data_IF_472758957274
#
_entry.id   IF_472758957274
#
_cell.length_a   1.000
_cell.length_b   1.000
_cell.length_c   1.000
_cell.angle_alpha   90.00
_cell.angle_beta   90.00
_cell.angle_gamma   90.00
#
_symmetry.space_group_name_H-M   'P 1'
#
loop_
_entity.id
_entity.type
_entity.pdbx_description
1 polymer ?
#
# COMPACT_ATOMS: atom_id res chain seq x y z
N UNK A 1 -13.15 6.60 -24.14
CA UNK A 1 -12.45 5.34 -22.99
C UNK A 1 -11.24 5.53 -22.69
N UNK A 2 -11.04 5.13 -21.15
CA UNK A 2 -9.40 4.89 -20.48
C UNK A 2 -9.62 3.81 -19.98
N UNK A 3 -7.84 3.76 -20.61
CA UNK A 3 -7.06 2.53 -20.46
C UNK A 3 -7.08 2.95 -18.61
N UNK A 4 -6.90 1.93 -18.41
CA UNK A 4 -6.64 1.61 -16.64
C UNK A 4 -5.66 0.03 -16.68
N UNK A 5 -3.98 0.67 -16.23
CA UNK A 5 -2.89 0.02 -16.00
C UNK A 5 -2.38 -0.58 -14.61
N UNK A 6 -2.77 -1.55 -13.99
CA UNK A 6 -2.63 -1.87 -12.73
C UNK A 6 -1.56 -3.17 -12.69
N UNK A 7 -0.98 -2.98 -11.41
CA UNK A 7 0.35 -3.84 -11.09
C UNK A 7 -0.36 -4.80 -10.37
N UNK A 8 -1.40 -5.47 -9.56
CA UNK A 8 -2.32 -5.97 -9.04
C UNK A 8 -3.90 -6.25 -9.09
N UNK A 9 -4.36 -7.12 -9.35
CA UNK A 9 -6.14 -6.99 -8.97
C UNK A 9 -6.67 -7.89 -8.32
N UNK A 10 -5.66 -8.91 -7.37
CA UNK A 10 -5.43 -10.24 -6.59
C UNK A 10 -6.21 -9.37 -5.11
N UNK A 11 -5.34 -8.61 -4.93
CA UNK A 11 -5.44 -7.80 -3.85
C UNK A 11 -6.76 -6.74 -3.59
N UNK A 12 -7.97 -6.61 -2.91
CA UNK A 12 -8.79 -6.47 -2.82
C UNK A 12 -9.06 -4.79 -2.96
N UNK A 13 -8.00 -4.35 -2.13
CA UNK A 13 -7.44 -2.65 -2.28
C UNK A 13 -7.72 -2.78 -3.79
N UNK A 14 -7.21 -3.36 -4.95
CA UNK A 14 -6.98 -2.44 -6.43
C UNK A 14 -8.52 -2.66 -6.49
N UNK A 15 -9.66 -3.62 -6.45
CA UNK A 15 -10.70 -3.94 -7.24
C UNK A 15 -11.72 -2.56 -6.10
N UNK A 16 -11.92 -2.39 -5.39
CA UNK A 16 -12.30 -0.87 -4.74
C UNK A 16 -12.02 0.18 -5.37
N UNK A 17 -10.96 -0.16 -5.29
CA UNK A 17 -9.92 1.30 -6.26
C UNK A 17 -10.37 1.41 -7.71
N UNK A 18 -10.72 0.08 -8.79
CA UNK A 18 -10.86 0.15 -9.94
C UNK A 18 -12.76 0.32 -9.84
N UNK A 19 -13.45 -0.72 -8.63
CA UNK A 19 -14.71 -0.23 -9.22
C UNK A 19 -15.35 1.58 -8.57
N UNK A 20 -14.20 2.33 -7.66
CA UNK A 20 -14.47 3.57 -7.87
C UNK A 20 -14.03 5.05 -9.03
N UNK A 21 -13.03 4.21 -9.87
CA UNK A 21 -12.73 4.99 -11.11
C UNK A 21 -13.72 4.64 -11.89
N UNK A 22 -14.17 3.21 -11.91
CA UNK A 22 -15.71 3.06 -13.09
C UNK A 22 -16.30 3.80 -12.69
N UNK A 23 -16.88 3.84 -11.41
CA UNK A 23 -17.95 4.89 -11.21
C UNK A 23 -18.23 5.73 -11.82
N UNK A 24 -16.55 6.44 -11.36
CA UNK A 24 -16.78 8.28 -12.04
C UNK A 24 -16.08 8.33 -13.55
N UNK A 25 -15.72 7.86 -13.89
CA UNK A 25 -15.88 7.88 -15.16
C UNK A 25 -17.13 6.99 -16.13
N UNK A 26 -17.69 6.14 -16.21
CA UNK A 26 -19.33 5.96 -16.24
C UNK A 26 -20.09 6.88 -16.46
N UNK A 27 -19.82 7.57 -15.39
CA UNK A 27 -21.07 8.82 -15.09
C UNK A 27 -19.99 10.41 -15.80
N UNK A 28 -18.89 10.20 -16.59
CA UNK A 28 -18.42 10.99 -17.46
C UNK A 28 -19.02 10.22 -19.05
N UNK A 29 -19.54 9.54 -19.08
CA UNK A 29 -19.55 8.78 -20.23
C UNK A 29 -18.16 8.24 -20.60
N UNK A 30 -17.22 7.91 -20.14
CA UNK A 30 -16.26 6.97 -20.80
C UNK A 30 -16.34 5.60 -20.13
N UNK A 31 -15.56 4.73 -21.29
CA UNK A 31 -15.83 3.10 -20.79
C UNK A 31 -14.12 2.88 -20.14
N UNK A 32 -14.29 2.02 -19.51
CA UNK A 32 -12.70 1.57 -18.68
C UNK A 32 -11.84 -0.04 -19.69
N UNK A 33 -10.86 0.31 -19.71
CA UNK A 33 -10.28 -1.19 -20.33
C UNK A 33 -8.98 -1.55 -19.60
N UNK A 34 -9.01 -2.63 -18.54
CA UNK A 34 -8.30 -2.86 -17.73
C UNK A 34 -7.27 -3.56 -18.19
N UNK A 35 -5.50 -3.57 -18.18
CA UNK A 35 -4.66 -4.15 -17.94
C UNK A 35 -4.22 -4.48 -16.94
N UNK A 36 -3.08 -5.67 -17.00
CA UNK A 36 -2.56 -6.04 -15.73
C UNK A 36 -1.37 -6.55 -15.91
N UNK A 37 -0.31 -5.57 -15.20
CA UNK A 37 1.10 -5.99 -15.52
C UNK A 37 1.72 -6.83 -14.59
N UNK A 38 1.22 -7.05 -13.22
CA UNK A 38 1.57 -8.21 -12.43
C UNK A 38 3.28 -8.04 -11.92
N UNK A 39 3.58 -7.03 -11.07
CA UNK A 39 4.67 -6.49 -10.97
C UNK A 39 6.36 -7.29 -12.04
N UNK A 40 5.75 -6.90 -13.23
CA UNK A 40 6.70 -7.39 -14.41
C UNK A 40 6.76 -6.32 -15.23
N UNK A 41 7.80 -5.60 -15.30
CA UNK A 41 8.22 -4.00 -15.99
C UNK A 41 7.70 -4.59 -17.62
N UNK A 42 8.62 -5.74 -18.02
CA UNK A 42 7.74 -6.01 -19.75
C UNK A 42 6.91 -6.39 -20.23
N UNK A 43 5.67 -6.68 -19.06
CA UNK A 43 4.65 -7.06 -19.18
C UNK A 43 3.35 -6.12 -19.11
N UNK A 44 3.98 -4.97 -18.25
CA UNK A 44 3.19 -3.67 -17.74
C UNK A 44 4.15 -3.04 -19.04
N UNK A 45 4.97 -2.85 -20.03
CA UNK A 45 5.35 -2.30 -21.17
C UNK A 45 4.20 -2.51 -22.63
N UNK A 46 4.33 -4.09 -22.35
CA UNK A 46 3.51 -4.68 -23.41
C UNK A 46 2.09 -4.10 -23.40
N UNK A 47 1.23 -4.49 -22.30
CA UNK A 47 0.00 -3.95 -21.74
C UNK A 47 -0.09 -3.00 -22.07
N UNK A 48 0.24 -1.53 -21.66
CA UNK A 48 0.21 -0.38 -21.68
C UNK A 48 0.01 -0.09 -23.24
N UNK A 49 1.16 -0.83 -23.94
CA UNK A 49 1.49 -0.47 -25.08
C UNK A 49 0.17 -0.96 -26.02
N UNK A 50 -0.50 -1.88 -25.79
CA UNK A 50 -1.80 -2.07 -26.00
C UNK A 50 -3.14 -1.56 -26.02
N UNK A 51 -2.87 -0.96 -24.65
CA UNK A 51 -3.84 -0.06 -24.64
C UNK A 51 -4.08 0.98 -25.15
N UNK A 52 -2.65 1.37 -25.40
CA UNK A 52 -2.63 2.72 -26.20
C UNK A 52 -2.58 2.59 -27.71
N UNK A 53 -2.72 1.29 -28.64
CA UNK A 53 -3.11 1.38 -29.53
C UNK A 53 -4.51 1.70 -30.01
N UNK A 54 -5.53 0.95 -28.80
CA UNK A 54 -6.92 1.50 -28.92
C UNK A 54 -7.00 3.24 -28.63
N UNK A 55 -5.76 3.77 -28.95
CA UNK A 55 -5.98 5.39 -28.44
C UNK A 55 -6.91 5.51 -27.19
N UNK A 56 -6.84 5.25 -26.21
CA UNK A 56 -7.60 5.89 -25.12
C UNK A 56 -7.75 7.39 -24.77
N UNK A 57 -8.54 7.76 -24.53
CA UNK A 57 -8.70 9.52 -23.93
C UNK A 57 -7.29 10.00 -23.03
N UNK A 58 -7.61 8.70 -22.12
CA UNK A 58 -6.17 8.92 -21.10
C UNK A 58 -6.01 7.80 -20.49
N UNK A 59 -4.86 7.54 -20.29
CA UNK A 59 -4.45 6.09 -19.09
C UNK A 59 -4.10 6.71 -17.52
N UNK A 60 -4.61 5.72 -16.75
CA UNK A 60 -4.69 6.07 -15.35
C UNK A 60 -3.71 4.34 -15.22
N UNK A 61 -2.44 4.93 -14.41
CA UNK A 61 -1.54 3.53 -14.37
C UNK A 61 -1.19 3.87 -12.93
N UNK A 62 -1.11 2.28 -12.39
CA UNK A 62 -0.17 1.55 -11.17
C UNK A 62 1.00 0.88 -11.24
N UNK A 63 2.62 1.58 -11.58
CA UNK A 63 3.47 1.33 -11.90
C UNK A 63 4.10 -0.38 -11.08
N UNK A 64 4.68 -1.19 -11.82
CA UNK A 64 5.16 -2.11 -11.92
C UNK A 64 6.06 -1.89 -10.49
N UNK A 65 6.33 -3.15 -10.17
CA UNK A 65 7.83 -2.55 -9.09
C UNK A 65 9.36 -2.35 -9.96
N UNK A 66 9.86 -1.20 -10.07
CA UNK A 66 10.87 -1.12 -10.41
C UNK A 66 11.02 -0.16 -12.04
N UNK A 67 9.34 0.12 -12.34
CA UNK A 67 9.23 1.06 -13.64
C UNK A 67 10.00 2.12 -13.29
N UNK A 68 10.75 2.72 -14.39
CA UNK A 68 11.40 3.65 -14.64
C UNK A 68 10.80 5.38 -14.83
N UNK A 69 11.30 6.34 -15.24
CA UNK A 69 10.68 7.65 -15.75
C UNK A 69 10.54 6.80 -17.48
N UNK A 70 12.14 6.45 -18.02
CA UNK A 70 11.54 6.32 -19.23
C UNK A 70 10.54 5.36 -19.91
N UNK A 71 9.91 4.10 -19.28
CA UNK A 71 9.44 3.13 -19.64
C UNK A 71 7.99 4.20 -19.47
N UNK A 72 7.74 5.41 -18.51
CA UNK A 72 6.19 6.28 -18.62
C UNK A 72 6.54 6.62 -19.55
N UNK A 73 7.78 7.76 -19.56
CA UNK A 73 7.82 8.93 -20.76
C UNK A 73 7.42 8.08 -22.34
N UNK A 74 8.01 6.42 -22.88
CA UNK A 74 7.89 6.03 -23.69
C UNK A 74 6.53 6.15 -24.16
N UNK A 75 5.60 6.00 -23.08
CA UNK A 75 4.05 5.98 -23.58
C UNK A 75 3.70 6.91 -23.72
N UNK A 76 3.82 8.30 -22.62
CA UNK A 76 3.88 9.60 -22.86
C UNK A 76 3.96 10.45 -24.28
N UNK A 77 5.01 9.80 -24.74
CA UNK A 77 5.06 10.47 -26.13
C UNK A 77 4.26 9.78 -27.30
N UNK A 78 3.08 8.97 -26.86
CA UNK A 78 2.19 8.57 -27.77
C UNK A 78 1.21 9.67 -28.22
N UNK A 79 1.04 10.69 -27.18
CA UNK A 79 0.20 11.65 -26.95
C UNK A 79 -0.71 11.34 -26.01
N UNK A 80 -1.22 10.48 -25.92
CA UNK A 80 -2.35 9.92 -24.46
C UNK A 80 -1.80 10.55 -22.85
N UNK A 81 -2.58 11.24 -22.15
CA UNK A 81 -2.47 11.50 -21.09
C UNK A 81 -2.06 10.41 -20.10
N UNK A 82 -1.03 10.65 -19.38
CA UNK A 82 -1.16 9.60 -17.92
C UNK A 82 -1.64 10.35 -17.08
N UNK A 83 -2.02 9.79 -16.09
CA UNK A 83 -2.33 9.68 -14.45
C UNK A 83 -1.65 8.69 -13.76
N UNK A 84 -1.02 8.71 -12.91
CA UNK A 84 -0.08 7.71 -12.00
C UNK A 84 -1.43 7.67 -10.11
N UNK A 85 -1.62 6.28 -10.40
CA UNK A 85 -2.32 6.20 -8.86
C UNK A 85 -1.65 5.15 -8.25
N UNK A 86 -1.99 5.14 -6.97
CA UNK A 86 -1.32 4.46 -5.62
C UNK A 86 0.19 4.06 -5.08
N UNK A 87 0.81 3.87 -7.01
CA UNK A 87 2.55 3.80 -6.87
C UNK A 87 2.54 5.26 -8.06
N UNK A 88 3.78 5.41 -7.93
CA UNK A 88 4.06 6.39 -8.91
C UNK A 88 5.73 6.76 -8.87
N UNK A 89 6.01 7.20 -10.48
CA UNK A 89 7.48 7.11 -10.43
C UNK A 89 7.73 8.69 -10.77
N UNK A 90 8.37 9.06 -9.31
CA UNK A 90 8.70 10.60 -8.44
C UNK A 90 9.42 11.14 -9.76
N UNK A 91 8.96 12.32 -10.83
CA UNK A 91 10.34 13.29 -11.39
C UNK A 91 9.42 12.48 -12.58
N UNK A 92 8.49 12.08 -13.26
CA UNK A 92 8.11 11.68 -14.31
C UNK A 92 7.41 12.96 -14.56
N UNK A 93 6.49 13.62 -14.22
CA UNK A 93 5.92 14.58 -14.68
C UNK A 93 4.65 14.59 -14.84
N UNK A 94 4.02 13.47 -14.42
CA UNK A 94 2.36 13.08 -14.54
C UNK A 94 1.87 13.30 -13.17
N UNK A 95 0.23 13.80 -13.34
CA UNK A 95 -0.51 13.67 -12.49
C UNK A 95 -0.69 12.49 -11.22
N UNK A 96 -0.96 12.17 -10.12
CA UNK A 96 -0.88 11.60 -9.09
C UNK A 96 -2.32 11.58 -8.48
N UNK A 97 -2.86 10.67 -7.80
CA UNK A 97 -3.82 10.38 -7.08
C UNK A 97 -2.94 9.22 -5.86
N UNK A 98 -3.27 9.40 -4.90
CA UNK A 98 -2.88 8.27 -3.50
C UNK A 98 -3.33 8.86 -2.18
N UNK A 99 -3.23 7.76 -1.15
CA UNK A 99 -2.67 8.01 0.02
C UNK A 99 -1.50 8.41 0.41
N UNK A 100 -1.98 9.65 1.76
CA UNK A 100 -0.52 10.05 2.66
C UNK A 100 0.15 9.17 3.43
N UNK A 101 1.01 8.11 2.42
CA UNK A 101 1.64 6.92 3.15
C UNK A 101 2.79 7.11 4.52
N UNK A 102 3.03 8.30 4.54
CA UNK A 102 4.21 8.34 5.38
C UNK A 102 3.16 9.14 6.64
N UNK A 103 2.22 9.83 6.86
CA UNK A 103 1.76 9.91 7.87
C UNK A 103 0.98 8.72 7.99
N UNK A 104 0.27 7.87 7.54
CA UNK A 104 -0.71 6.82 7.53
C UNK A 104 0.37 5.87 8.25
N UNK A 105 1.55 5.71 8.47
CA UNK A 105 2.15 4.70 8.72
C UNK A 105 2.14 5.20 10.26
N UNK A 106 3.34 6.20 9.78
CA UNK A 106 3.43 7.17 11.07
C UNK A 106 2.48 7.07 12.38
N UNK A 107 0.77 7.08 12.01
CA UNK A 107 -0.24 6.80 12.97
C UNK A 107 0.05 5.72 13.69
N UNK A 108 0.45 4.75 12.53
CA UNK A 108 0.22 3.38 13.15
C UNK A 108 1.36 3.13 14.19
N UNK A 109 2.90 3.33 13.77
CA UNK A 109 3.68 3.61 14.64
C UNK A 109 3.36 4.39 16.01
N UNK A 110 3.26 5.68 15.98
CA UNK A 110 2.34 6.14 17.32
C UNK A 110 1.66 5.32 17.80
N UNK A 111 0.57 4.60 17.92
CA UNK A 111 -0.47 3.81 18.27
C UNK A 111 -0.05 2.87 19.30
N UNK A 112 1.24 2.19 18.27
CA UNK A 112 1.63 1.24 19.51
C UNK A 112 2.57 1.34 20.25
N UNK A 113 3.11 2.92 20.20
CA UNK A 113 4.26 3.22 21.20
C UNK A 113 3.50 3.77 22.24
N UNK A 114 1.96 4.16 22.29
CA UNK A 114 0.67 4.80 22.93
C UNK A 114 0.77 3.63 24.01
N UNK A 115 0.56 2.08 23.20
CA UNK A 115 0.39 0.85 24.15
C UNK A 115 1.40 0.60 24.80
N UNK A 116 2.65 0.83 25.09
CA UNK A 116 4.03 0.53 25.62
C UNK A 116 4.95 -0.01 24.94
N UNK A 117 4.93 -0.18 23.47
CA UNK A 117 5.69 -1.52 22.75
C UNK A 117 7.17 -0.12 21.80
N UNK A 118 8.15 -0.78 22.17
CA UNK A 118 9.21 -0.12 22.01
C UNK A 118 10.06 -0.65 20.86
N UNK A 119 9.75 -1.89 20.82
CA UNK A 119 10.26 -2.49 19.39
C UNK A 119 9.44 -3.34 18.87
N UNK A 120 9.44 -2.91 17.58
CA UNK A 120 7.94 -2.80 16.73
C UNK A 120 8.87 -3.06 15.77
N UNK A 121 8.41 -3.79 14.97
CA UNK A 121 8.74 -4.15 13.17
C UNK A 121 7.41 -3.42 12.60
N UNK A 122 8.32 -3.50 11.04
CA UNK A 122 7.87 -3.19 9.85
C UNK A 122 7.86 -4.63 9.10
N UNK A 123 6.55 -5.06 8.45
CA UNK A 123 6.96 -6.13 7.63
C UNK A 123 6.21 -6.20 6.01
N UNK A 124 7.24 -6.31 5.39
CA UNK A 124 6.64 -6.17 3.32
C UNK A 124 7.08 -5.02 3.27
N UNK A 125 6.94 -4.87 1.83
CA UNK A 125 7.00 -3.62 1.30
C UNK A 125 8.64 -3.67 0.50
N UNK A 126 8.89 -2.94 -0.50
CA UNK A 126 10.29 -2.25 -1.10
C UNK A 126 10.60 -1.41 -1.64
N UNK A 127 11.92 -0.79 -1.55
CA UNK A 127 12.24 0.45 -1.94
C UNK A 127 12.13 0.81 -3.10
N UNK A 128 11.93 -0.18 -4.22
CA UNK A 128 11.61 -0.47 -5.73
C UNK A 128 10.47 -0.14 -6.23
N UNK A 129 9.34 0.08 -4.67
CA UNK A 129 8.09 0.95 -4.96
C UNK A 129 8.47 1.85 -4.43
N UNK A 130 7.43 3.19 -4.88
CA UNK A 130 7.08 4.46 -4.35
C UNK A 130 6.45 4.32 -2.94
N UNK A 131 5.26 3.32 -3.09
CA UNK A 131 4.42 3.09 -1.53
C UNK A 131 5.45 2.48 -0.52
N UNK A 132 6.41 1.15 -0.63
CA UNK A 132 7.08 1.09 0.69
C UNK A 132 8.52 1.94 0.77
N UNK A 133 9.05 2.87 -0.38
CA UNK A 133 10.07 4.29 0.32
C UNK A 133 9.09 4.79 1.39
N UNK A 134 7.93 5.12 0.69
CA UNK A 134 7.10 5.90 1.67
C UNK A 134 6.19 5.53 2.86
N UNK A 135 6.15 4.44 2.85
CA UNK A 135 6.01 3.93 4.27
C UNK A 135 6.82 3.28 4.75
N UNK A 136 8.03 3.03 4.43
CA UNK A 136 9.35 2.76 5.09
C UNK A 136 9.63 4.31 5.98
N UNK A 137 9.61 5.16 5.36
CA UNK A 137 9.63 6.70 5.72
C UNK A 137 8.65 7.21 6.83
N UNK A 138 7.57 6.81 6.83
CA UNK A 138 6.35 7.02 7.77
C UNK A 138 6.86 6.16 9.11
N UNK A 139 7.71 4.95 9.16
CA UNK A 139 7.56 4.14 10.00
C UNK A 139 8.83 4.65 10.58
N UNK A 140 10.45 5.19 9.98
CA UNK A 140 11.08 5.70 10.61
C UNK A 140 10.96 7.04 11.25
N UNK A 141 9.68 7.86 10.75
CA UNK A 141 9.14 9.17 11.33
C UNK A 141 8.63 9.03 12.62
N UNK A 142 7.77 8.00 12.13
CA UNK A 142 7.07 7.45 13.39
C UNK A 142 7.73 7.30 14.88
N UNK A 143 9.24 6.31 14.41
CA UNK A 143 10.03 6.09 15.60
C UNK A 143 10.69 7.47 16.03
N UNK A 144 10.55 8.12 15.44
CA UNK A 144 12.15 9.18 15.49
C UNK A 144 11.06 10.08 16.67
N UNK A 145 9.74 10.16 16.30
CA UNK A 145 8.99 11.14 17.05
C UNK A 145 8.46 10.86 18.42
N UNK A 146 8.86 9.49 18.74
CA UNK A 146 8.76 9.16 20.19
C UNK A 146 10.15 8.56 20.36
N UNK A 147 11.12 9.51 19.73
CA UNK A 147 12.75 9.01 20.42
C UNK A 147 12.72 7.41 20.33
N UNK A 148 12.21 5.99 19.87
CA UNK A 148 12.70 5.23 19.54
C UNK A 148 13.91 5.05 18.28
N UNK A 149 15.03 4.36 18.87
CA UNK A 149 16.13 3.99 17.63
C UNK A 149 15.31 2.87 16.16
N UNK A 150 16.30 3.67 15.39
CA UNK A 150 16.04 2.16 14.05
C UNK A 150 17.28 1.18 14.50
N UNK A 151 16.24 0.01 14.16
CA UNK A 151 17.15 -1.02 14.56
C UNK A 151 16.49 -1.70 12.77
N UNK A 152 17.93 -2.34 12.02
CA UNK A 152 17.72 -2.53 10.69
C UNK A 152 16.82 -3.99 10.80
N UNK A 153 17.03 -4.83 11.74
CA UNK A 153 16.79 -6.47 12.03
C UNK A 153 15.40 -6.30 12.17
N UNK A 154 14.65 -5.02 12.67
CA UNK A 154 13.32 -4.82 12.19
C UNK A 154 12.15 -4.65 11.13
N UNK A 155 13.22 -4.58 10.30
CA UNK A 155 12.87 -4.23 9.07
C UNK A 155 12.37 -5.64 8.30
N UNK A 156 11.97 -6.03 7.62
CA UNK A 156 11.58 -7.67 6.99
C UNK A 156 10.63 -7.25 5.77
N UNK A 157 11.46 -6.59 4.49
CA UNK A 157 10.93 -6.54 3.43
C UNK A 157 10.52 -7.63 2.73
N UNK A 158 9.37 -6.74 1.60
CA UNK A 158 9.08 -8.64 1.19
C UNK A 158 7.62 -8.06 0.52
N UNK A 159 7.09 -8.96 -0.69
CA UNK A 159 6.09 -9.06 -1.68
C UNK A 159 4.79 -8.61 -0.33
N UNK A 160 3.63 -7.60 -0.53
CA UNK A 160 2.24 -7.60 0.17
C UNK A 160 1.16 -8.43 0.25
N UNK A 161 2.24 -10.11 0.36
CA UNK A 161 1.27 -11.19 0.35
C UNK A 161 0.87 -11.84 1.61
N UNK A 162 -0.33 -12.42 1.45
CA UNK A 162 -0.24 -13.24 3.12
C UNK A 162 0.86 -14.78 3.43
N UNK A 163 1.28 -15.15 2.02
CA UNK A 163 2.53 -15.57 2.20
C UNK A 163 3.76 -15.49 3.07
N UNK A 164 4.22 -14.47 2.49
CA UNK A 164 5.22 -13.04 2.78
C UNK A 164 4.95 -12.96 4.26
N UNK A 165 3.98 -12.03 4.73
CA UNK A 165 3.82 -11.53 5.98
C UNK A 165 4.04 -12.88 6.69
N UNK A 166 3.41 -14.58 6.64
CA UNK A 166 3.58 -15.65 7.33
C UNK A 166 5.05 -15.76 7.72
N UNK A 167 6.05 -15.84 6.54
CA UNK A 167 6.93 -16.23 6.34
C UNK A 167 7.89 -15.05 7.43
N UNK A 168 7.97 -13.60 6.81
CA UNK A 168 8.30 -12.69 7.29
C UNK A 168 8.13 -12.69 9.14
N UNK A 169 7.00 -12.88 9.60
CA UNK A 169 6.75 -12.84 10.77
C UNK A 169 7.20 -13.94 11.16
N UNK A 170 7.39 -15.01 11.17
CA UNK A 170 8.14 -16.58 11.86
C UNK A 170 9.51 -15.87 11.88
N UNK A 171 10.32 -14.95 11.02
CA UNK A 171 11.63 -15.16 10.95
C UNK A 171 11.55 -13.97 12.21
N UNK A 172 10.59 -12.96 12.24
CA UNK A 172 11.56 -11.72 13.15
C UNK A 172 10.71 -12.65 14.37
N UNK A 173 10.03 -13.16 14.85
CA UNK A 173 9.72 -14.34 16.27
C UNK A 173 10.77 -14.95 16.73
N UNK A 174 11.78 -15.17 15.57
CA UNK A 174 12.93 -16.46 15.83
C UNK A 174 14.31 -15.47 15.98
N UNK A 175 13.82 -13.99 16.10
CA UNK A 175 15.15 -13.54 16.47
C UNK A 175 15.40 -13.55 18.22
N UNK A 176 17.00 -13.52 18.83
CA UNK A 176 17.71 -13.21 19.83
C UNK A 176 16.75 -12.46 20.80
N UNK A 177 15.65 -11.70 20.09
CA UNK A 177 15.49 -9.91 20.68
C UNK A 177 14.52 -9.92 19.74
N UNK A 178 13.21 -11.08 19.76
CA UNK A 178 12.00 -10.30 19.25
C UNK A 178 11.16 -9.45 19.37
N UNK A 179 10.17 -8.61 18.44
CA UNK A 179 9.66 -7.38 18.37
C UNK A 179 8.40 -8.00 19.26
N UNK A 180 7.53 -7.26 19.82
CA UNK A 180 5.91 -7.07 20.36
C UNK A 180 5.44 -6.78 19.79
N UNK A 181 5.32 -5.98 18.75
CA UNK A 181 4.29 -5.65 17.65
C UNK A 181 5.23 -4.93 16.15
N UNK A 182 3.58 -5.22 15.42
CA UNK A 182 4.45 -4.81 13.51
C UNK A 182 3.08 -4.26 12.80
N UNK A 183 3.69 -2.93 12.74
CA UNK A 183 3.15 -2.53 11.13
C UNK A 183 3.34 -3.24 9.87
N UNK A 184 2.24 -3.30 9.58
CA UNK A 184 2.74 -4.33 8.09
C UNK A 184 1.92 -3.52 6.40
N UNK A 185 2.62 -3.78 5.66
CA UNK A 185 3.11 -3.02 4.33
C UNK A 185 1.33 -3.21 4.13
N UNK A 186 0.49 -3.97 4.62
CA UNK A 186 -0.93 -4.50 3.81
C UNK A 186 -1.68 -4.92 4.80
N UNK A 187 -2.82 -4.94 4.48
CA UNK A 187 -3.35 -6.26 5.57
C UNK A 187 -3.37 -7.52 5.14
N UNK A 188 -3.16 -7.81 3.60
CA UNK A 188 -2.83 -9.23 3.60
C UNK A 188 -1.88 -9.54 3.86
N UNK A 189 -0.80 -8.61 3.78
CA UNK A 189 0.61 -9.06 5.00
C UNK A 189 0.41 -9.29 5.91
N UNK A 190 -0.20 -8.53 6.65
CA UNK A 190 -1.09 -8.48 8.27
C UNK A 190 -1.72 -9.91 8.11
N UNK A 191 -2.78 -10.31 7.50
CA UNK A 191 -3.50 -11.46 7.90
C UNK A 191 -2.49 -12.50 7.78
N UNK A 192 -1.08 -12.62 6.58
CA UNK A 192 0.33 -13.33 6.59
C UNK A 192 0.20 -13.54 8.68
N UNK A 193 0.91 -12.21 8.83
CA UNK A 193 1.41 -12.39 10.16
C UNK A 193 0.51 -12.94 11.17
N UNK A 194 -0.59 -12.44 11.15
CA UNK A 194 -1.32 -13.23 11.79
C UNK A 194 -1.22 -14.53 12.25
N UNK A 195 -1.23 -15.53 10.94
CA UNK A 195 -0.72 -16.37 11.13
C UNK A 195 0.07 -17.36 11.36
N UNK A 196 1.77 -16.58 11.40
CA UNK A 196 2.21 -16.44 11.88
C UNK A 196 2.33 -16.20 13.29
N UNK A 197 2.38 -15.47 13.55
CA UNK A 197 1.98 -15.30 15.32
C UNK A 197 1.27 -16.72 15.77
N UNK A 198 -0.05 -16.99 15.40
CA UNK A 198 -1.08 -18.27 15.55
C UNK A 198 0.17 -19.80 15.53
N UNK A 199 0.79 -19.48 14.95
CA UNK A 199 1.98 -20.96 14.79
C UNK A 199 3.05 -21.03 15.25
N UNK A 200 3.31 -19.68 16.13
CA UNK A 200 4.08 -19.85 17.18
C UNK A 200 3.27 -19.78 18.62
N UNK A 201 1.92 -20.25 18.47
CA UNK A 201 1.48 -20.19 19.80
C UNK A 201 1.12 -19.07 20.87
N UNK A 202 1.23 -17.62 19.80
CA UNK A 202 1.11 -16.54 20.78
C UNK A 202 -0.69 -16.16 20.01
N UNK A 203 -1.00 -15.30 20.89
CA UNK A 203 -2.26 -14.67 20.82
C UNK A 203 -1.86 -13.07 20.48
N UNK A 204 -2.78 -12.78 19.19
CA UNK A 204 -2.26 -11.80 18.58
C UNK A 204 -3.47 -10.59 19.41
N UNK A 205 -3.31 -9.09 19.70
CA UNK A 205 -3.42 -8.38 20.57
C UNK A 205 -3.14 -8.35 22.21
N UNK A 206 -2.57 -9.50 22.17
CA UNK A 206 -2.22 -9.87 23.61
C UNK A 206 -1.02 -10.06 24.35
N UNK A 207 -0.26 -10.95 23.40
CA UNK A 207 1.14 -11.36 23.31
C UNK A 207 2.01 -10.84 21.93
N UNK A 208 1.23 -10.44 21.06
CA UNK A 208 1.86 -9.42 20.06
C UNK A 208 1.05 -8.58 19.42
N UNK A 209 1.28 -7.36 19.30
CA UNK A 209 0.76 -6.20 18.48
C UNK A 209 0.66 -6.39 16.81
N UNK A 210 -0.15 -6.11 16.08
CA UNK A 210 -0.25 -6.11 14.66
C UNK A 210 -1.29 -4.98 14.30
N UNK A 211 -0.49 -3.94 13.26
CA UNK A 211 -1.45 -3.38 12.67
C UNK A 211 -1.62 -2.99 10.99
N UNK A 212 -2.72 -3.51 10.43
CA UNK A 212 -2.74 -3.52 8.71
C UNK A 212 -2.72 -2.18 8.26
N UNK A 213 -2.90 -1.95 6.81
CA UNK A 213 -2.66 -0.74 5.91
C UNK A 213 -3.48 -1.17 4.64
N UNK A 214 -4.45 -0.42 4.62
CA UNK A 214 -5.60 0.19 3.37
C UNK A 214 -7.09 -0.40 4.59
N UNK A 215 -7.34 -1.06 4.67
CA UNK A 215 -9.00 -1.02 5.67
C UNK A 215 -9.66 -1.84 4.78
N UNK A 216 -9.36 -2.77 4.12
CA UNK A 216 -9.72 -3.62 3.21
C UNK A 216 -11.07 -4.30 4.42
N UNK A 217 -12.35 -4.07 3.84
CA UNK A 217 -13.74 -5.22 4.00
C UNK A 217 -13.01 -6.09 5.10
N UNK A 218 -12.27 -7.58 4.41
CA UNK A 218 -11.93 -8.35 5.89
C UNK A 218 -11.11 -7.93 6.79
N UNK A 219 -10.97 -6.96 7.27
CA UNK A 219 -9.98 -6.34 8.34
C UNK A 219 -11.05 -6.81 9.17
N UNK A 220 -12.47 -6.36 9.07
CA UNK A 220 -13.19 -6.16 10.43
C UNK A 220 -14.00 -7.46 10.71
N UNK A 221 -13.67 -8.47 9.50
CA UNK A 221 -14.46 -9.78 9.72
C UNK A 221 -13.35 -11.12 10.41
N UNK A 222 -12.11 -10.12 10.48
CA UNK A 222 -10.85 -11.08 10.73
C UNK A 222 -11.23 -11.75 12.32
N UNK A 223 -10.67 -12.32 12.93
CA UNK A 223 -10.18 -12.67 13.83
C UNK A 223 -8.68 -13.39 14.99
N UNK A 224 -8.57 -11.96 15.56
CA UNK A 224 -8.92 -10.88 16.17
C UNK A 224 -9.16 -10.09 14.84
N UNK A 225 -10.53 -9.05 15.12
CA UNK A 225 -10.89 -8.29 13.69
C UNK A 225 -8.70 -7.12 14.33
N UNK A 226 -8.70 -6.79 12.54
CA UNK A 226 -7.49 -6.09 12.82
C UNK A 226 -7.61 -4.70 12.74
N UNK A 227 -6.67 -3.77 13.58
CA UNK A 227 -6.49 -2.91 13.77
C UNK A 227 -5.64 -2.07 12.31
N UNK A 228 -5.48 -1.25 12.00
CA UNK A 228 -5.59 -1.03 10.27
C UNK A 228 -5.72 0.29 9.84
N UNK A 229 -4.99 0.77 9.10
CA UNK A 229 -4.65 2.27 8.66
C UNK A 229 -5.68 2.35 7.31
N UNK A 230 -6.67 3.32 7.71
CA UNK A 230 -8.10 3.54 6.57
C UNK A 230 -7.43 4.73 5.53
N UNK A 231 -6.89 3.71 4.39
CA UNK A 231 -6.46 5.05 3.14
C UNK A 231 -7.86 5.11 2.24
N UNK A 232 -8.91 5.23 2.54
CA UNK A 232 -9.80 6.32 1.65
C UNK A 232 -9.48 5.52 0.36
N UNK A 233 -9.59 4.31 -0.17
CA UNK A 233 -9.10 4.03 -1.67
C UNK A 233 -10.13 4.43 -2.55
N UNK A 234 -11.91 4.74 -2.23
CA UNK A 234 -12.69 4.78 -3.44
C UNK A 234 -12.42 6.68 -3.50
N UNK A 235 -11.95 7.32 -2.67
CA UNK A 235 -11.75 8.62 -2.93
C UNK A 235 -10.38 9.22 -3.55
N UNK A 236 -9.62 8.12 -3.30
CA UNK A 236 -8.81 8.67 -4.74
C UNK A 236 -8.39 7.71 -5.77
N UNK A 237 -9.42 6.87 -5.66
CA UNK A 237 -9.80 6.26 -7.43
C UNK A 237 -10.76 7.32 -8.27
N UNK A 238 -11.80 7.67 -7.61
CA UNK A 238 -12.66 8.75 -7.69
C UNK A 238 -11.66 10.27 -8.42
N UNK A 239 -10.56 10.43 -7.24
CA UNK A 239 -9.87 11.61 -7.66
C UNK A 239 -8.61 11.09 -8.76
N UNK A 240 -7.89 9.85 -9.20
CA UNK A 240 -7.48 9.78 -9.98
C UNK A 240 -8.48 9.63 -11.66
N UNK A 241 -9.50 9.68 -11.53
CA UNK A 241 -10.59 9.16 -12.41
C UNK A 241 -10.58 11.13 -12.86
N UNK A 242 -11.37 11.97 -11.71
CA UNK A 242 -10.69 13.32 -11.94
C UNK A 242 -9.90 14.12 -12.94
N UNK A 243 -8.52 13.50 -12.43
CA UNK A 243 -6.95 14.05 -12.95
C UNK A 243 -7.45 13.41 -14.40
N UNK A 244 -7.24 12.72 -14.74
CA UNK A 244 -7.66 11.91 -16.30
C UNK A 244 -8.85 12.29 -17.18
N UNK A 245 -9.70 12.62 -16.66
CA UNK A 245 -11.42 13.49 -17.32
C UNK A 245 -10.24 15.15 -17.09
N UNK A 246 -9.72 16.28 -16.12
CA UNK A 246 -9.62 17.15 -16.29
C UNK A 246 -7.98 17.24 -17.35
N UNK A 247 -7.19 16.23 -17.59
CA UNK A 247 -6.13 16.28 -18.36
C UNK A 247 -6.87 16.18 -19.67
N UNK A 248 -8.04 15.27 -19.74
CA UNK A 248 -8.31 14.71 -21.16
C UNK A 248 -8.96 16.43 -21.71
N UNK A 249 -9.77 17.06 -20.61
CA UNK A 249 -10.28 18.64 -21.32
C UNK A 249 -9.49 19.71 -21.17
N UNK A 250 -8.09 19.48 -20.17
CA UNK A 250 -6.80 20.29 -20.61
C UNK A 250 -5.34 19.86 -20.55
N UNK A 251 -5.24 19.79 -21.82
CA UNK A 251 -3.78 18.34 -21.62
C UNK A 251 -2.44 19.66 -21.13
N UNK A 252 -2.65 21.18 -21.29
CA UNK A 252 -2.14 21.65 -20.70
C UNK A 252 -2.11 22.52 -19.36
N UNK A 253 -2.92 22.01 -18.53
CA UNK A 253 -3.27 22.16 -17.11
C UNK A 253 -1.55 22.07 -16.60
N UNK A 254 -1.55 22.74 -15.18
CA UNK A 254 -0.50 21.95 -14.49
C UNK A 254 -0.65 20.54 -14.13
N UNK A 255 0.83 20.27 -13.36
CA UNK A 255 0.51 18.71 -13.02
C UNK A 255 0.11 18.60 -11.62
N UNK A 256 -0.95 18.13 -11.08
CA UNK A 256 -1.64 17.69 -9.44
C UNK A 256 -1.78 16.46 -9.36
N UNK A 257 -0.95 17.06 -7.70
CA UNK A 257 -1.12 15.67 -6.63
C UNK A 257 -2.55 15.72 -5.48
N UNK A 258 -3.18 14.61 -5.70
CA UNK A 258 -4.77 14.22 -4.36
C UNK A 258 -3.64 13.44 -3.40
N UNK A 259 -3.70 13.93 -2.47
CA UNK A 259 -3.30 12.72 -1.17
C UNK A 259 -4.59 12.69 -0.32
N UNK A 260 -5.34 11.48 0.00
CA UNK A 260 -5.92 11.37 0.96
C UNK A 260 -5.35 11.09 1.88
N UNK A 261 -6.18 11.63 3.06
CA UNK A 261 -5.54 11.62 4.13
C UNK A 261 -5.84 10.82 5.34
N UNK A 262 -5.15 9.67 5.28
CA UNK A 262 -5.53 8.33 6.22
C UNK A 262 -5.65 8.59 7.50
N UNK A 263 -6.35 7.56 8.08
CA UNK A 263 -6.83 7.51 9.40
C UNK A 263 -6.47 6.08 9.96
N UNK A 264 -6.26 5.73 11.45
CA UNK A 264 -6.24 4.91 12.19
C UNK A 264 -7.39 4.26 12.49
N UNK A 265 -8.17 3.10 12.21
CA UNK A 265 -9.12 1.72 12.87
C UNK A 265 -8.50 1.05 13.71
N UNK A 266 -8.63 1.61 15.04
CA UNK A 266 -8.48 0.30 16.36
C UNK A 266 -9.38 -0.35 16.57
N UNK A 267 -8.93 -1.74 16.51
CA UNK A 267 -9.95 -2.73 16.43
C UNK A 267 -9.02 -3.96 17.60
N UNK A 268 -9.32 -5.54 17.50
CA UNK A 268 -8.92 -5.99 18.40
C UNK A 268 -6.90 -7.05 18.38
N UNK A 269 -6.68 -6.56 17.15
CA UNK A 269 -5.46 -7.23 16.75
C UNK A 269 -4.28 -6.06 17.58
N UNK A 270 -4.43 -5.51 18.42
CA UNK A 270 -3.36 -4.18 19.49
C UNK A 270 -4.10 -4.37 20.70
N UNK A 271 -3.00 -4.46 21.64
CA UNK A 271 -2.94 -4.27 22.23
C UNK A 271 -1.92 -3.84 23.61
N UNK A 272 -2.17 -3.10 25.23
CA UNK A 272 -0.90 -3.29 25.99
C UNK A 272 0.45 -4.12 26.16
N UNK A 273 1.36 -3.53 26.20
CA UNK A 273 2.57 -4.23 25.59
C UNK A 273 2.73 -4.98 26.90
N UNK A 274 3.07 -6.25 26.78
CA UNK A 274 3.62 -7.35 27.89
C UNK A 274 4.68 -7.64 27.97
N UNK A 275 5.64 -7.89 28.60
CA UNK A 275 7.08 -9.13 28.66
C UNK A 275 7.10 -10.34 27.94
N UNK A 276 6.75 -10.24 26.92
CA UNK A 276 7.59 -12.17 25.94
C UNK A 276 8.02 -12.82 27.30
N UNK A 277 6.44 -14.04 27.81
CA UNK A 277 7.34 -14.95 28.73
C UNK A 277 7.77 -15.64 27.49
N UNK A 278 8.63 -16.02 27.68
CA UNK A 278 9.20 -17.48 26.72
C UNK A 278 9.03 -18.71 27.83
N UNK A 279 8.21 -19.85 26.81
CA UNK A 279 7.80 -21.00 27.37
C UNK A 279 9.46 -21.53 27.55
N UNK A 280 9.29 -22.18 28.50
CA UNK A 280 10.45 -23.15 29.18
C UNK A 280 11.00 -24.24 28.32
N UNK A 281 11.91 -24.40 27.38
CA UNK A 281 12.10 -25.83 26.90
C UNK A 281 11.60 -26.82 27.29
#
# INVERSE_FOLDING_TARGET
>A
MVGVGLHDIINPSFTELLAAMEDALSAAGKTVLLGVGQEDVARQTRILGTLAEYRPDALIVSPALGTEIEDLRTLGNSGVPIVQVTREVEGAGFDFAGSDDVTGVALAVSHLVELGHTRIAMIGGFEAASTGRRRHAGYLAGLARHGLPYDPALWAPGRGTREQGRVLMEQLLALDEPPTAAVCFNDLCAFGALMGIQAAGLVTGTDFSIVGYDDIAEASMWHPALTTVFTQIPEYGAAAARLALARIADPQRPVERILTTPRLVVRASTGPMKPVRRRPA
#
